data_IF_280436812285
#
_entry.id   IF_280436812285
#
_cell.length_a   1.000
_cell.length_b   1.000
_cell.length_c   1.000
_cell.angle_alpha   90.00
_cell.angle_beta   90.00
_cell.angle_gamma   90.00
#
_symmetry.space_group_name_H-M   'P 1'
#
loop_
_entity.id
_entity.type
_entity.pdbx_description
1 polymer ?
#
# COMPACT_ATOMS: atom_id res chain seq x y z
N UNK A 1 -5.69 -12.73 -0.79
CA UNK A 1 -6.52 -13.95 -1.27
C UNK A 1 -7.93 -13.53 -0.51
N UNK A 2 -7.60 -12.96 0.69
CA UNK A 2 -9.34 -13.26 1.45
C UNK A 2 -10.58 -12.28 0.54
N UNK A 3 -9.46 -10.96 0.61
CA UNK A 3 -10.14 -10.18 -0.39
C UNK A 3 -11.13 -10.32 -1.87
N UNK A 4 -10.08 -10.81 -2.38
CA UNK A 4 -10.32 -12.31 -3.60
C UNK A 4 -12.01 -12.91 -3.68
N UNK A 5 -11.96 -13.52 -1.94
CA UNK A 5 -12.90 -14.62 -1.75
C UNK A 5 -13.92 -14.45 -1.67
N UNK A 6 -14.11 -12.84 -0.50
CA UNK A 6 -15.21 -12.17 -0.03
C UNK A 6 -15.90 -11.84 -0.87
N UNK A 7 -15.04 -10.97 -2.27
CA UNK A 7 -15.16 -10.19 -3.05
C UNK A 7 -16.12 -11.21 -4.55
N UNK A 8 -15.82 -12.33 -4.83
CA UNK A 8 -16.52 -13.21 -5.60
C UNK A 8 -17.44 -13.95 -4.97
N UNK A 9 -17.37 -14.11 -3.41
CA UNK A 9 -18.56 -14.69 -3.20
C UNK A 9 -20.19 -13.43 -2.80
N UNK A 10 -19.63 -12.26 -2.23
CA UNK A 10 -20.81 -11.37 -1.82
C UNK A 10 -21.04 -10.11 -2.68
N UNK A 11 -20.54 -10.62 -4.24
CA UNK A 11 -20.47 -9.38 -5.07
C UNK A 11 -20.46 -9.58 -6.36
N UNK A 12 -21.36 -11.00 -6.53
CA UNK A 12 -21.26 -11.59 -8.03
C UNK A 12 -21.19 -10.90 -9.21
N UNK A 13 -21.80 -9.89 -9.51
CA UNK A 13 -22.16 -8.62 -10.28
C UNK A 13 -21.13 -7.82 -10.47
N UNK A 14 -19.94 -7.61 -10.03
CA UNK A 14 -18.99 -6.85 -9.46
C UNK A 14 -17.70 -7.25 -10.45
N UNK A 15 -17.06 -6.81 -11.96
CA UNK A 15 -15.99 -7.35 -11.94
C UNK A 15 -14.85 -7.04 -11.35
N UNK A 16 -14.26 -8.34 -10.79
CA UNK A 16 -12.64 -8.18 -10.18
C UNK A 16 -11.47 -9.00 -11.16
N UNK A 17 -10.59 -7.74 -11.54
CA UNK A 17 -9.28 -8.42 -11.85
C UNK A 17 -8.07 -8.30 -11.12
N UNK A 18 -7.84 -9.29 -11.03
CA UNK A 18 -6.27 -9.30 -10.32
C UNK A 18 -5.10 -9.81 -11.13
N UNK A 19 -3.90 -8.37 -11.32
CA UNK A 19 -3.01 -7.96 -12.07
C UNK A 19 -2.21 -8.77 -10.79
N UNK A 20 -1.29 -9.86 -10.88
CA UNK A 20 -0.56 -10.71 -9.78
C UNK A 20 0.92 -10.57 -10.89
N UNK A 21 2.13 -9.93 -10.21
CA UNK A 21 3.15 -10.03 -10.61
C UNK A 21 3.79 -10.48 -9.63
N UNK A 22 4.84 -11.48 -10.31
CA UNK A 22 6.03 -12.72 -9.80
C UNK A 22 6.83 -12.43 -10.48
N UNK A 23 8.32 -13.01 -10.09
CA UNK A 23 9.65 -13.52 -10.35
C UNK A 23 9.67 -14.32 -11.40
N UNK A 24 9.44 -15.52 -11.18
CA UNK A 24 8.93 -16.67 -11.07
C UNK A 24 7.62 -17.62 -11.28
N UNK A 25 7.39 -18.52 -12.49
CA UNK A 25 6.40 -19.50 -11.89
C UNK A 25 6.38 -20.27 -10.63
N UNK A 26 7.27 -20.36 -10.66
CA UNK A 26 7.52 -21.14 -8.93
C UNK A 26 7.11 -20.36 -7.99
N UNK A 27 6.67 -18.86 -8.21
CA UNK A 27 6.69 -17.83 -7.12
C UNK A 27 5.42 -17.97 -6.79
N UNK A 28 4.38 -18.33 -7.97
CA UNK A 28 2.69 -17.88 -7.49
C UNK A 28 2.40 -18.54 -6.47
N UNK A 29 2.32 -17.52 -5.49
CA UNK A 29 1.45 -18.35 -4.28
C UNK A 29 -0.04 -18.45 -4.79
N UNK A 30 -0.77 -19.69 -3.99
CA UNK A 30 -2.12 -19.83 -4.49
C UNK A 30 -2.37 -20.10 -5.83
N UNK A 31 -1.69 -20.56 -6.53
CA UNK A 31 -1.90 -20.42 -7.96
C UNK A 31 -3.07 -21.54 -8.22
N UNK A 32 -3.21 -22.90 -7.82
CA UNK A 32 -4.09 -23.72 -8.01
C UNK A 32 -5.49 -23.01 -7.45
N UNK A 33 -5.60 -22.50 -6.76
CA UNK A 33 -6.96 -21.27 -6.15
C UNK A 33 -7.07 -19.98 -7.02
N UNK A 34 -6.35 -19.41 -7.21
CA UNK A 34 -6.91 -18.47 -8.45
C UNK A 34 -7.22 -19.04 -9.73
N UNK A 35 -6.52 -19.83 -10.13
CA UNK A 35 -7.26 -20.60 -11.68
C UNK A 35 -8.54 -21.40 -11.14
N UNK A 36 -9.19 -21.58 -10.02
CA UNK A 36 -10.20 -22.15 -9.66
C UNK A 36 -11.25 -21.17 -9.94
N UNK A 37 -10.81 -19.90 -8.96
CA UNK A 37 -11.22 -18.56 -9.29
C UNK A 37 -11.92 -18.03 -10.30
N UNK A 38 -10.88 -17.93 -11.02
CA UNK A 38 -11.17 -17.62 -12.61
C UNK A 38 -11.96 -18.46 -13.93
N UNK A 39 -12.19 -20.00 -13.17
CA UNK A 39 -12.89 -20.97 -14.29
C UNK A 39 -14.37 -20.95 -13.30
N UNK A 40 -14.58 -20.61 -12.04
CA UNK A 40 -15.83 -20.85 -11.32
C UNK A 40 -16.43 -19.46 -11.23
N UNK A 41 -16.28 -18.02 -11.89
CA UNK A 41 -16.50 -16.92 -11.46
C UNK A 41 -16.21 -15.95 -12.87
N UNK A 42 -17.26 -15.92 -13.73
CA UNK A 42 -17.43 -15.12 -14.95
C UNK A 42 -16.77 -13.74 -14.61
N UNK A 43 -17.33 -13.08 -13.47
CA UNK A 43 -17.03 -11.90 -13.17
C UNK A 43 -15.24 -11.70 -12.94
N UNK A 44 -15.01 -13.09 -12.30
CA UNK A 44 -13.22 -12.74 -11.78
C UNK A 44 -12.65 -12.88 -13.17
N UNK A 45 -11.29 -12.47 -13.28
CA UNK A 45 -10.05 -12.36 -14.12
C UNK A 45 -8.49 -12.55 -13.24
N UNK A 46 -8.17 -13.23 -13.90
CA UNK A 46 -6.75 -13.20 -13.52
C UNK A 46 -5.64 -12.99 -14.27
N UNK A 47 -4.85 -12.02 -14.21
CA UNK A 47 -3.60 -11.71 -15.36
C UNK A 47 -2.13 -11.60 -14.64
N UNK A 48 -1.16 -12.99 -14.73
CA UNK A 48 0.22 -13.18 -13.83
C UNK A 48 1.19 -12.66 -15.11
N UNK A 49 1.74 -11.74 -14.57
CA UNK A 49 3.08 -11.35 -14.89
C UNK A 49 4.21 -12.02 -14.48
N UNK A 50 5.23 -12.65 -15.35
CA UNK A 50 6.52 -13.28 -15.02
C UNK A 50 7.29 -11.99 -15.29
N UNK A 51 8.27 -11.59 -14.35
CA UNK A 51 9.63 -10.49 -14.59
C UNK A 51 10.98 -11.23 -14.65
N UNK A 52 11.16 -12.40 -14.31
CA UNK A 52 12.12 -13.29 -14.52
C UNK A 52 12.18 -14.89 -15.24
N UNK A 53 13.35 -15.69 -16.09
CA UNK A 53 13.04 -16.94 -16.30
C UNK A 53 12.06 -16.98 -17.81
N UNK A 54 11.63 -18.15 -17.76
CA UNK A 54 10.95 -18.23 -19.28
C UNK A 54 9.26 -18.55 -18.46
N UNK A 55 9.06 -17.40 -19.60
CA UNK A 55 7.16 -17.26 -19.58
C UNK A 55 6.53 -18.52 -20.33
N UNK A 56 5.52 -19.53 -19.48
CA UNK A 56 4.70 -19.87 -20.09
C UNK A 56 3.23 -20.00 -20.53
N UNK A 57 2.94 -20.63 -21.19
CA UNK A 57 1.57 -20.53 -21.66
C UNK A 57 0.51 -20.18 -20.67
N UNK A 58 -0.30 -18.87 -21.08
CA UNK A 58 -0.79 -18.11 -20.08
C UNK A 58 -0.61 -17.06 -19.00
N UNK A 59 0.66 -16.86 -19.08
CA UNK A 59 1.53 -15.73 -18.39
C UNK A 59 2.03 -14.77 -19.14
N UNK A 60 2.10 -13.44 -18.74
CA UNK A 60 2.51 -12.58 -19.67
C UNK A 60 3.84 -12.01 -19.62
N UNK A 61 4.89 -11.92 -20.25
CA UNK A 61 6.35 -11.72 -19.92
C UNK A 61 6.46 -10.23 -19.81
N UNK A 62 7.17 -10.15 -18.15
CA UNK A 62 7.97 -8.69 -18.09
C UNK A 62 6.81 -8.30 -16.86
N UNK A 63 7.13 -6.94 -16.23
CA UNK A 63 6.44 -6.09 -15.23
C UNK A 63 5.16 -5.83 -16.12
N UNK A 64 4.39 -5.09 -14.87
CA UNK A 64 3.07 -4.45 -15.23
C UNK A 64 3.15 -3.64 -16.16
N UNK A 65 2.91 -3.05 -16.96
CA UNK A 65 3.20 -2.08 -18.10
C UNK A 65 1.49 -1.39 -18.65
N UNK A 66 0.97 -0.29 -19.03
CA UNK A 66 0.42 0.31 -19.53
C UNK A 66 -0.40 -0.72 -20.05
N UNK A 67 0.50 -0.57 -21.20
CA UNK A 67 -0.09 -1.82 -22.10
C UNK A 67 -0.77 -3.35 -21.72
N UNK A 68 -0.24 -3.83 -21.20
CA UNK A 68 -0.94 -4.92 -20.52
C UNK A 68 -2.22 -4.40 -19.25
N UNK A 69 -1.99 -3.52 -18.46
CA UNK A 69 -3.44 -3.25 -17.62
C UNK A 69 -4.26 -2.14 -19.30
N UNK A 70 -4.02 -1.67 -20.17
CA UNK A 70 -5.81 -1.45 -20.69
C UNK A 70 -5.43 -2.45 -22.02
N UNK A 71 -5.02 -3.78 -22.15
CA UNK A 71 -5.00 -5.05 -22.83
C UNK A 71 -6.38 -5.97 -21.76
N UNK A 72 -6.14 -5.82 -20.32
CA UNK A 72 -6.65 -6.60 -19.79
C UNK A 72 -7.87 -6.16 -18.36
N UNK A 73 -7.53 -5.00 -18.56
CA UNK A 73 -8.69 -4.04 -17.57
C UNK A 73 -9.59 -3.38 -18.10
N UNK A 74 -10.79 -3.60 -18.90
CA UNK A 74 -11.50 -3.00 -19.89
C UNK A 74 -11.82 -1.16 -18.86
N UNK A 75 -12.42 -1.28 -17.52
CA UNK A 75 -12.59 -0.42 -17.37
C UNK A 75 -11.93 0.42 -16.12
N UNK A 76 -11.08 0.61 -16.41
CA UNK A 76 -9.45 0.54 -15.36
C UNK A 76 -9.94 2.44 -15.09
N UNK A 77 -10.29 3.25 -15.61
CA UNK A 77 -10.62 4.31 -14.77
C UNK A 77 -11.52 4.76 -14.50
N UNK A 78 -12.56 3.23 -13.62
CA UNK A 78 -13.75 3.51 -12.91
C UNK A 78 -13.70 2.79 -11.89
N UNK A 79 -12.16 2.08 -11.99
CA UNK A 79 -12.14 1.06 -11.23
C UNK A 79 -11.58 1.37 -9.76
N UNK A 80 -11.91 0.96 -8.53
CA UNK A 80 -10.98 0.54 -7.68
C UNK A 80 -9.87 -0.07 -7.49
N UNK A 81 -8.84 0.61 -7.73
CA UNK A 81 -7.24 0.19 -7.42
C UNK A 81 -7.09 -0.19 -6.40
N UNK A 82 -6.53 -1.71 -5.89
CA UNK A 82 -5.86 -1.99 -4.96
C UNK A 82 -4.19 -2.75 -4.94
N UNK A 83 -3.57 -1.56 -4.71
CA UNK A 83 -2.16 -2.61 -4.82
C UNK A 83 -1.40 -2.97 -3.45
N UNK A 84 -0.70 -4.02 -3.96
CA UNK A 84 -0.45 -4.35 -2.32
C UNK A 84 1.11 -5.00 -3.11
N UNK A 85 2.27 -4.96 -2.15
CA UNK A 85 3.44 -5.31 -2.95
C UNK A 85 4.52 -4.33 -1.91
N UNK A 86 6.09 -4.67 -2.12
CA UNK A 86 7.18 -3.57 -1.93
C UNK A 86 6.99 -2.00 -2.44
N UNK A 87 7.71 -1.54 -1.57
CA UNK A 87 7.12 0.15 -1.33
C UNK A 87 7.47 0.38 -3.27
N UNK A 88 9.10 0.38 -3.79
CA UNK A 88 8.94 0.80 -4.87
C UNK A 88 8.20 0.73 -6.34
N UNK A 89 7.15 -0.93 -5.64
CA UNK A 89 6.38 -1.63 -7.05
C UNK A 89 5.02 -0.74 -6.57
N UNK A 90 4.50 -0.46 -5.26
CA UNK A 90 3.70 0.59 -5.25
C UNK A 90 3.70 2.05 -5.54
N UNK A 91 4.69 2.55 -5.62
CA UNK A 91 5.32 3.56 -5.81
C UNK A 91 4.98 3.57 -7.41
N UNK A 92 5.70 2.89 -8.30
CA UNK A 92 5.25 2.80 -9.79
C UNK A 92 4.06 2.13 -10.37
N UNK A 93 3.62 1.61 -9.65
CA UNK A 93 1.91 1.55 -9.85
C UNK A 93 1.18 2.56 -9.35
N UNK A 94 1.50 3.19 -8.40
CA UNK A 94 0.59 4.77 -8.20
C UNK A 94 0.71 5.88 -9.34
N UNK A 95 2.06 5.87 -9.94
CA UNK A 95 2.21 6.76 -10.47
C UNK A 95 1.76 6.55 -12.29
N UNK A 96 2.22 5.32 -12.48
CA UNK A 96 1.37 4.35 -13.86
C UNK A 96 0.04 4.45 -13.68
N UNK A 97 -0.74 4.18 -12.72
CA UNK A 97 -2.41 4.38 -12.74
C UNK A 97 -2.84 5.98 -13.00
N UNK A 98 -1.79 6.84 -11.93
CA UNK A 98 -2.65 7.97 -12.25
C UNK A 98 -2.08 9.03 -13.70
N UNK A 99 -0.83 7.99 -14.21
CA UNK A 99 -0.62 8.84 -15.24
C UNK A 99 -1.68 8.57 -16.39
N UNK A 100 -1.93 7.32 -16.24
CA UNK A 100 -3.39 6.76 -17.30
C UNK A 100 -4.57 7.60 -17.34
N UNK A 101 -4.58 8.21 -16.25
CA UNK A 101 -5.59 8.87 -15.88
C UNK A 101 -6.78 8.43 -14.82
N UNK A 102 -6.42 7.77 -13.97
CA UNK A 102 -7.47 6.81 -12.60
C UNK A 102 -7.37 8.27 -11.43
N UNK A 103 -8.24 8.48 -11.26
CA UNK A 103 -8.39 9.23 -10.37
C UNK A 103 -7.49 8.74 -8.76
N UNK A 104 -6.37 9.71 -8.18
CA UNK A 104 -5.83 9.51 -6.84
C UNK A 104 -6.73 8.80 -6.15
N UNK A 105 -7.57 9.00 -5.66
CA UNK A 105 -9.09 8.52 -4.81
C UNK A 105 -9.15 7.30 -4.56
N UNK A 106 -9.12 6.65 -5.99
CA UNK A 106 -9.79 5.53 -6.60
C UNK A 106 -8.30 4.29 -6.16
N UNK A 107 -7.12 5.06 -5.77
CA UNK A 107 -5.42 4.19 -5.64
C UNK A 107 -5.51 3.71 -4.71
N UNK A 108 -5.62 2.89 -3.89
CA UNK A 108 -5.21 2.41 -2.77
C UNK A 108 -4.11 1.34 -2.77
N UNK A 109 -3.46 1.62 -1.23
CA UNK A 109 -2.61 0.63 -1.20
C UNK A 109 -2.49 -0.20 0.09
N UNK A 110 -1.96 -1.29 0.29
CA UNK A 110 -1.29 -1.50 1.64
C UNK A 110 0.40 -2.22 2.01
N UNK A 111 0.86 -1.53 2.35
CA UNK A 111 2.59 -1.89 2.88
C UNK A 111 2.31 -3.00 3.79
N UNK A 112 3.15 -3.93 3.63
CA UNK A 112 3.39 -5.01 4.71
C UNK A 112 5.04 -5.12 4.66
N UNK A 113 5.27 -3.95 5.71
CA UNK A 113 6.53 -3.96 5.99
C UNK A 113 7.10 -4.87 6.92
N UNK A 114 7.67 -5.66 7.01
CA UNK A 114 8.32 -6.89 8.51
C UNK A 114 9.35 -5.14 8.81
N UNK A 115 9.24 -5.23 9.76
CA UNK A 115 9.64 -3.81 10.62
C UNK A 115 11.48 -4.34 10.24
N UNK A 116 11.76 -3.39 9.43
CA UNK A 116 13.48 -3.39 9.67
C UNK A 116 13.92 -2.30 9.71
N UNK A 117 14.22 -1.82 10.36
CA UNK A 117 14.84 -0.88 10.87
C UNK A 117 15.74 -0.36 9.36
N UNK A 118 16.30 0.90 9.19
CA UNK A 118 16.87 1.91 8.76
C UNK A 118 16.16 2.13 7.49
N UNK A 119 15.88 3.75 7.03
CA UNK A 119 16.65 4.82 6.22
C UNK A 119 15.82 4.37 4.67
N UNK A 120 14.97 4.34 4.33
CA UNK A 120 14.77 4.67 2.73
C UNK A 120 13.88 5.45 3.03
N UNK A 121 13.91 6.61 3.01
CA UNK A 121 13.08 7.95 2.68
C UNK A 121 12.40 7.58 1.74
N UNK A 122 11.03 7.09 1.59
CA UNK A 122 9.45 7.55 0.28
C UNK A 122 9.95 8.87 0.21
N UNK A 123 10.36 9.66 -0.68
CA UNK A 123 10.08 10.49 -1.00
C UNK A 123 8.65 11.32 -1.21
N UNK A 124 8.50 12.30 0.45
CA UNK A 124 7.20 12.93 0.44
C UNK A 124 6.78 13.72 -1.16
N UNK A 125 5.52 13.96 -1.91
CA UNK A 125 5.17 14.34 -2.64
C UNK A 125 5.74 15.89 -2.11
N UNK A 126 6.03 16.92 -3.48
CA UNK A 126 6.47 17.84 -2.93
C UNK A 126 5.46 18.47 -2.53
N UNK A 127 5.06 18.74 -1.66
CA UNK A 127 3.94 19.85 -1.32
C UNK A 127 4.69 21.22 -0.86
N UNK A 128 5.08 22.49 -0.88
CA UNK A 128 5.68 23.55 -0.73
C UNK A 128 5.53 23.52 0.91
N UNK A 129 6.91 23.69 1.48
CA UNK A 129 7.05 23.62 2.65
C UNK A 129 6.12 24.35 3.31
N UNK A 130 5.32 24.47 4.00
CA UNK A 130 4.56 24.92 5.26
C UNK A 130 5.55 25.08 6.11
N UNK A 131 6.14 25.95 6.29
CA UNK A 131 7.24 26.27 7.72
C UNK A 131 6.97 25.30 8.81
N UNK A 132 8.14 24.95 8.72
CA UNK A 132 8.14 23.63 9.97
C UNK A 132 8.41 24.71 10.99
N UNK A 133 8.11 24.49 11.87
CA UNK A 133 8.25 24.75 13.18
C UNK A 133 9.40 24.29 13.48
N UNK A 134 10.70 25.43 13.34
CA UNK A 134 12.15 24.95 14.01
C UNK A 134 12.20 25.37 15.39
N UNK A 135 12.15 24.53 16.47
CA UNK A 135 11.88 24.61 17.84
C UNK A 135 12.10 22.98 18.20
N UNK A 136 12.38 22.52 19.69
CA UNK A 136 11.96 22.09 20.72
C UNK A 136 11.00 21.63 21.13
N UNK A 137 10.16 20.63 21.01
CA UNK A 137 8.91 20.54 21.92
C UNK A 137 8.72 19.29 22.76
N UNK A 138 8.53 19.40 24.04
CA UNK A 138 8.40 18.33 24.85
C UNK A 138 6.51 17.85 24.77
N UNK A 139 7.09 16.50 24.26
CA UNK A 139 5.69 15.14 24.19
C UNK A 139 5.92 14.39 25.13
N UNK A 140 4.75 14.21 25.97
CA UNK A 140 4.14 13.46 26.99
C UNK A 140 3.59 12.32 26.47
N UNK A 141 3.36 11.26 26.47
CA UNK A 141 2.86 9.98 26.37
C UNK A 141 1.95 9.51 27.56
N UNK A 142 0.77 10.47 28.07
CA UNK A 142 -0.03 10.05 29.51
C UNK A 142 0.62 8.42 29.50
N UNK A 143 -0.02 7.33 28.77
CA UNK A 143 -0.32 5.97 29.16
C UNK A 143 0.86 5.15 29.55
N UNK A 144 2.30 5.64 28.67
CA UNK A 144 3.62 5.07 29.28
C UNK A 144 3.85 5.85 30.14
N UNK A 145 3.68 7.18 31.17
CA UNK A 145 4.80 7.73 31.76
C UNK A 145 5.72 8.71 30.86
N UNK A 146 6.19 8.61 29.75
CA UNK A 146 6.90 8.97 29.02
C UNK A 146 7.15 10.43 28.60
N UNK A 147 8.20 11.25 28.92
CA UNK A 147 8.03 12.52 28.35
C UNK A 147 9.78 12.98 27.97
N UNK A 148 9.68 13.24 26.68
CA UNK A 148 11.09 13.33 25.96
C UNK A 148 10.53 14.36 24.75
N UNK A 149 12.16 15.22 24.83
CA UNK A 149 12.39 16.69 24.05
C UNK A 149 12.12 16.04 22.58
N UNK A 150 11.30 16.29 21.32
CA UNK A 150 11.84 16.19 20.20
C UNK A 150 11.57 17.36 19.16
N UNK A 151 12.20 17.23 18.12
CA UNK A 151 12.77 18.21 17.15
C UNK A 151 11.19 18.19 16.50
N UNK A 152 10.92 19.35 15.67
CA UNK A 152 9.46 19.49 15.14
C UNK A 152 9.48 18.59 13.73
N UNK A 153 10.37 18.47 13.20
CA UNK A 153 10.45 17.79 11.91
C UNK A 153 10.33 15.76 12.09
N UNK A 154 10.07 15.68 13.53
CA UNK A 154 9.76 13.92 13.65
C UNK A 154 8.37 13.79 14.03
N UNK A 155 7.74 12.79 13.59
CA UNK A 155 6.62 12.05 13.71
C UNK A 155 6.41 11.75 15.06
N UNK A 156 5.68 11.97 15.92
CA UNK A 156 4.83 10.96 16.76
C UNK A 156 5.40 9.87 16.90
N UNK A 157 5.13 8.72 16.21
CA UNK A 157 5.71 7.49 16.41
C UNK A 157 6.95 7.56 16.21
N UNK A 158 7.78 8.36 15.58
CA UNK A 158 9.52 8.67 15.79
C UNK A 158 9.39 8.54 16.96
N UNK A 159 9.04 9.20 17.92
CA UNK A 159 9.32 9.76 18.94
C UNK A 159 8.69 8.87 20.08
N UNK A 160 7.70 7.99 19.72
CA UNK A 160 6.86 7.24 20.80
C UNK A 160 8.21 6.34 20.82
N UNK A 161 8.43 5.71 19.56
CA UNK A 161 9.81 4.13 19.46
C UNK A 161 10.84 4.97 19.84
N UNK A 162 11.37 6.11 19.89
CA UNK A 162 12.20 6.67 20.69
C UNK A 162 12.56 6.69 22.04
N UNK A 163 11.60 7.12 22.85
CA UNK A 163 11.26 6.53 24.38
C UNK A 163 11.08 5.39 24.74
N UNK A 164 10.71 4.66 23.89
CA UNK A 164 10.02 2.98 24.32
C UNK A 164 8.27 2.96 25.07
N UNK A 165 8.03 4.20 24.24
CA UNK A 165 6.27 4.34 24.62
C UNK A 165 5.50 3.54 23.82
N UNK A 166 5.14 2.60 24.25
CA UNK A 166 4.04 1.37 23.90
C UNK A 166 3.06 1.58 22.64
N UNK A 167 3.43 2.34 21.32
CA UNK A 167 2.33 2.11 20.69
C UNK A 167 2.23 1.22 19.68
N UNK A 168 1.55 0.80 19.14
CA UNK A 168 1.37 -0.26 18.24
C UNK A 168 1.51 0.02 16.56
N UNK A 169 2.45 -0.03 15.82
CA UNK A 169 2.69 0.30 14.47
C UNK A 169 2.66 -0.81 13.52
N UNK A 170 1.71 -0.44 12.32
CA UNK A 170 1.95 -1.26 11.07
C UNK A 170 2.75 -0.74 9.78
N UNK A 171 1.89 0.37 9.74
CA UNK A 171 2.68 0.85 8.20
C UNK A 171 3.08 1.92 8.04
N UNK A 172 3.01 2.49 8.73
CA UNK A 172 4.17 3.73 9.07
C UNK A 172 3.74 4.90 8.24
N UNK A 173 2.58 4.64 7.42
CA UNK A 173 2.61 5.73 6.68
C UNK A 173 0.78 6.67 6.75
N UNK A 174 0.52 6.19 8.17
CA UNK A 174 -0.92 7.29 8.12
C UNK A 174 -1.86 6.04 8.14
N UNK A 175 -2.22 5.30 7.09
CA UNK A 175 -2.94 4.24 6.34
C UNK A 175 -3.96 3.67 7.10
N UNK A 176 -2.81 2.67 7.63
CA UNK A 176 -3.84 1.60 8.42
C UNK A 176 -4.76 1.56 9.74
N UNK A 177 -4.56 2.91 10.38
CA UNK A 177 -5.13 3.22 11.36
C UNK A 177 -4.42 2.92 13.12
N UNK A 178 -3.15 2.07 12.93
CA UNK A 178 -2.53 0.91 13.97
C UNK A 178 -2.20 1.39 15.39
N UNK A 179 -1.68 2.39 14.89
CA UNK A 179 -0.94 4.09 16.12
C UNK A 179 -2.03 4.98 15.52
N UNK A 180 -2.72 5.04 15.91
CA UNK A 180 -4.37 5.79 15.90
C UNK A 180 -4.20 6.31 17.62
N UNK A 181 -3.45 7.47 18.29
CA UNK A 181 -3.67 7.95 19.44
C UNK A 181 -4.44 8.90 19.39
N UNK A 182 -5.11 9.33 20.59
CA UNK A 182 -5.46 10.39 20.91
C UNK A 182 -4.44 11.57 21.41
N UNK A 183 -4.67 12.75 20.81
CA UNK A 183 -4.13 13.96 21.43
C UNK A 183 -5.22 14.45 22.87
N UNK A 184 -4.76 14.95 24.06
CA UNK A 184 -5.28 15.21 24.99
C UNK A 184 -4.85 16.84 25.31
N UNK A 185 -3.77 17.19 25.01
CA UNK A 185 -3.42 18.57 25.07
C UNK A 185 -2.55 18.79 23.92
N UNK A 186 -2.20 20.26 23.72
CA UNK A 186 -1.61 20.97 21.96
C UNK A 186 -2.03 20.62 20.94
N UNK A 187 -1.36 20.73 20.21
CA UNK A 187 -1.40 20.87 18.67
C UNK A 187 -0.59 19.97 17.79
N UNK A 188 -0.57 19.10 16.66
CA UNK A 188 -0.32 18.43 15.76
C UNK A 188 -0.44 18.42 14.38
N UNK A 189 0.64 18.22 13.59
CA UNK A 189 -0.50 18.43 12.17
C UNK A 189 -0.10 17.49 11.58
N UNK A 190 -1.77 17.19 11.33
CA UNK A 190 -1.76 15.62 11.24
C UNK A 190 -2.31 15.58 9.57
N UNK A 191 -1.05 14.64 8.91
CA UNK A 191 -1.25 14.28 6.91
C UNK A 191 -1.39 13.19 6.70
N UNK A 192 -2.64 13.11 6.89
CA UNK A 192 -2.93 11.90 6.58
C UNK A 192 -4.79 11.79 5.33
#
# INVERSE_FOLDING_TARGET
MSMLRHGVDTEPARPITLVYSVRTQADIAFHDEIRLLDRRHDQFRSVIAITDGPVGEGFFPGKVSETLLKATVPDLLHASCLICGPPPMIEAMTQLLVGMGVPRGQVHFEIFSPSVAAGAALQKDVVPPATQPSGTFEVTFERSGQSVQAAGDQTLLEIAEACAADIPSLCRAGVCGTCRTRLTSGDADCRS
#
